data_IF_299638294192
#
_entry.id   IF_299638294192
#
_cell.length_a   1.000
_cell.length_b   1.000
_cell.length_c   1.000
_cell.angle_alpha   90.00
_cell.angle_beta   90.00
_cell.angle_gamma   90.00
#
_symmetry.space_group_name_H-M   'P 1'
#
loop_
_entity.id
_entity.type
_entity.pdbx_description
1 polymer ?
#
# COMPACT_ATOMS: atom_id res chain seq x y z
N UNK A 1 5.96 5.44 -21.91
CA UNK A 1 5.20 5.09 -20.59
C UNK A 1 4.86 3.34 -20.75
N UNK A 2 4.82 2.60 -20.61
CA UNK A 2 4.30 1.24 -20.50
C UNK A 2 5.55 0.78 -20.51
N UNK A 3 6.74 0.81 -21.22
CA UNK A 3 7.92 -0.19 -21.29
C UNK A 3 8.70 0.73 -20.32
N UNK A 4 8.62 2.35 -19.77
CA UNK A 4 8.72 2.66 -18.33
C UNK A 4 8.26 2.13 -17.14
N UNK A 5 6.78 2.06 -17.28
CA UNK A 5 5.67 0.94 -16.06
C UNK A 5 6.24 -0.39 -16.09
N UNK A 6 6.85 -1.41 -16.89
CA UNK A 6 7.27 -2.48 -16.93
C UNK A 6 8.63 -2.32 -16.30
N UNK A 7 9.34 -1.78 -16.56
CA UNK A 7 10.95 -1.48 -15.99
C UNK A 7 10.42 -1.23 -14.44
N UNK A 8 10.38 -0.25 -14.30
CA UNK A 8 9.89 0.17 -12.87
C UNK A 8 9.44 -0.84 -12.07
N UNK A 9 8.15 -1.55 -12.54
CA UNK A 9 7.77 -2.91 -11.61
C UNK A 9 8.74 -4.36 -11.48
N UNK A 10 9.47 -4.55 -12.83
CA UNK A 10 10.43 -5.32 -12.23
C UNK A 10 11.89 -5.02 -11.71
N UNK A 11 11.82 -3.68 -12.03
CA UNK A 11 13.37 -3.13 -10.76
C UNK A 11 12.87 -3.42 -9.07
N UNK A 12 11.59 -3.60 -8.69
CA UNK A 12 10.77 -3.17 -7.39
C UNK A 12 10.74 -4.83 -7.21
N UNK A 13 9.93 -5.79 -8.58
CA UNK A 13 9.81 -7.04 -8.10
C UNK A 13 10.51 -7.57 -6.84
N UNK A 14 12.03 -7.43 -6.68
CA UNK A 14 12.65 -8.78 -5.91
C UNK A 14 12.52 -7.81 -4.09
N UNK A 15 12.61 -6.79 -3.75
CA UNK A 15 11.75 -5.95 -2.75
C UNK A 15 10.62 -6.59 -2.27
N UNK A 16 9.78 -6.29 -2.99
CA UNK A 16 7.88 -6.51 -3.40
C UNK A 16 8.10 -8.12 -2.44
N UNK A 17 9.15 -9.55 -3.13
CA UNK A 17 9.16 -10.25 -3.06
C UNK A 17 9.80 -10.81 -1.34
N UNK A 18 10.35 -9.91 -1.02
CA UNK A 18 11.13 -10.03 0.40
C UNK A 18 9.92 -9.66 1.00
N UNK A 19 9.13 -8.24 0.91
CA UNK A 19 8.28 -8.40 1.70
C UNK A 19 7.10 -9.21 1.80
N UNK A 20 6.71 -9.83 0.95
CA UNK A 20 5.73 -11.11 1.01
C UNK A 20 6.34 -12.24 1.76
N UNK A 21 7.80 -12.36 1.58
CA UNK A 21 8.63 -13.73 2.65
C UNK A 21 8.08 -13.10 3.94
N UNK A 22 8.30 -11.63 4.39
CA UNK A 22 8.26 -11.12 5.49
C UNK A 22 6.65 -11.24 6.11
N UNK A 23 5.56 -11.06 5.41
CA UNK A 23 4.40 -11.55 5.38
C UNK A 23 3.83 -12.81 5.76
N UNK A 24 4.95 -13.87 5.01
CA UNK A 24 5.04 -15.09 5.38
C UNK A 24 4.73 -15.47 6.67
N UNK A 25 6.34 -15.18 7.28
CA UNK A 25 7.11 -15.16 8.34
C UNK A 25 6.08 -14.77 9.41
N UNK A 26 5.38 -13.89 9.35
CA UNK A 26 4.52 -12.92 10.06
C UNK A 26 3.21 -14.23 10.22
N UNK A 27 3.23 -14.56 9.20
CA UNK A 27 1.28 -15.17 9.29
C UNK A 27 1.85 -16.86 10.21
N UNK A 28 2.98 -16.89 9.74
CA UNK A 28 3.80 -18.67 11.00
C UNK A 28 3.25 -17.83 12.46
N UNK A 29 3.92 -16.71 12.61
CA UNK A 29 4.08 -16.55 13.70
C UNK A 29 2.63 -15.54 14.71
N UNK A 30 1.50 -15.51 13.98
CA UNK A 30 0.49 -14.83 14.32
C UNK A 30 -0.59 -15.85 13.73
N UNK A 31 -0.75 -17.04 13.59
CA UNK A 31 -1.32 -17.89 13.10
C UNK A 31 -2.15 -18.78 14.18
N UNK A 32 -3.51 -18.42 14.17
CA UNK A 32 -4.34 -18.84 15.08
C UNK A 32 -4.80 -17.66 16.17
N UNK A 33 -4.19 -16.34 16.00
CA UNK A 33 -4.92 -15.49 16.92
C UNK A 33 -6.05 -14.94 16.79
N UNK A 34 -6.71 -14.52 17.03
CA UNK A 34 -8.44 -14.23 17.01
C UNK A 34 -8.66 -13.13 16.19
N UNK A 35 -9.92 -13.16 15.53
CA UNK A 35 -10.34 -11.94 14.68
C UNK A 35 -10.33 -10.45 15.13
N UNK A 36 -10.38 -10.27 16.41
CA UNK A 36 -10.21 -8.60 16.91
C UNK A 36 -8.42 -8.35 17.19
N UNK A 37 -8.17 -9.15 17.40
CA UNK A 37 -6.90 -9.28 17.26
C UNK A 37 -6.07 -8.66 16.06
N UNK A 38 -6.18 -9.68 15.13
CA UNK A 38 -5.80 -9.30 13.68
C UNK A 38 -6.62 -7.74 13.53
N UNK A 39 -8.14 -7.82 13.48
CA UNK A 39 -8.85 -6.18 13.34
C UNK A 39 -7.91 -5.19 13.76
N UNK A 40 -7.66 -5.53 15.22
CA UNK A 40 -6.94 -4.18 15.60
C UNK A 40 -5.49 -3.85 15.12
N UNK A 41 -4.51 -5.04 14.67
CA UNK A 41 -3.85 -5.01 14.07
C UNK A 41 -3.60 -4.45 12.93
N UNK A 42 -4.89 -4.90 11.81
CA UNK A 42 -5.10 -4.40 10.38
C UNK A 42 -5.29 -3.10 10.74
N UNK A 43 -6.22 -2.33 11.56
CA UNK A 43 -6.60 -0.74 11.82
C UNK A 43 -5.67 0.02 12.25
N UNK A 44 -4.49 -0.39 12.85
CA UNK A 44 -3.15 0.02 13.41
C UNK A 44 -2.74 0.57 11.98
N UNK A 45 -2.01 -0.57 11.05
CA UNK A 45 -1.01 -0.48 9.89
C UNK A 45 -2.01 0.06 8.73
N UNK A 46 -3.23 0.41 8.58
CA UNK A 46 -3.79 1.23 7.23
C UNK A 46 -3.69 2.16 7.79
N UNK A 47 -3.66 3.01 8.65
CA UNK A 47 -3.36 4.33 8.29
C UNK A 47 -2.09 4.55 8.32
N UNK A 48 -1.57 4.09 9.08
CA UNK A 48 0.72 4.07 8.85
C UNK A 48 1.24 3.66 7.67
N UNK A 49 0.39 3.32 6.74
CA UNK A 49 1.09 2.35 5.74
C UNK A 49 0.07 3.82 4.50
N UNK A 50 -1.10 4.18 4.62
CA UNK A 50 -1.49 5.08 3.85
C UNK A 50 -0.61 6.70 4.36
N UNK A 51 -0.28 6.77 5.56
CA UNK A 51 0.72 7.96 5.57
C UNK A 51 2.57 7.60 4.79
N UNK A 52 2.60 6.84 5.21
CA UNK A 52 4.02 6.59 3.92
C UNK A 52 4.02 6.31 2.55
N UNK A 53 2.50 5.99 2.11
CA UNK A 53 2.15 5.90 0.67
C UNK A 53 1.85 7.89 0.54
N UNK A 54 1.33 8.10 1.16
CA UNK A 54 1.02 9.84 0.66
C UNK A 54 2.18 10.46 0.83
N UNK A 55 2.91 10.52 1.78
CA UNK A 55 4.77 11.01 2.29
C UNK A 55 5.29 10.39 0.00
N UNK A 56 5.64 9.32 0.43
CA UNK A 56 6.30 8.75 -0.62
C UNK A 56 5.91 8.92 -1.90
N UNK A 57 4.65 9.18 -2.38
CA UNK A 57 3.60 9.49 -3.77
C UNK A 57 3.98 10.64 -3.94
N UNK A 58 4.08 11.76 -2.72
CA UNK A 58 4.21 13.15 -2.92
C UNK A 58 5.53 13.70 -3.65
N UNK A 59 6.71 12.92 -2.45
CA UNK A 59 8.16 13.14 -2.52
C UNK A 59 8.65 12.76 -3.80
N UNK A 60 8.18 11.54 -4.41
CA UNK A 60 8.42 11.52 -5.87
C UNK A 60 7.94 12.17 -7.03
N UNK A 61 7.00 12.55 -6.48
CA UNK A 61 6.42 13.45 -7.84
C UNK A 61 7.37 15.23 -7.71
N UNK A 62 7.40 15.68 -6.15
CA UNK A 62 8.57 16.42 -6.11
C UNK A 62 10.36 16.73 -6.25
N UNK A 63 10.51 15.39 -6.01
CA UNK A 63 12.09 15.47 -6.45
C UNK A 63 12.06 14.70 -7.81
N UNK A 64 11.15 14.44 -8.98
CA UNK A 64 10.88 14.87 -10.42
C UNK A 64 10.43 15.70 -10.96
N UNK A 65 9.72 16.76 -10.36
CA UNK A 65 9.67 17.88 -10.73
C UNK A 65 10.93 18.75 -10.79
N UNK A 66 10.52 19.99 -12.74
CA UNK A 66 11.93 20.56 -12.53
C UNK A 66 11.48 21.61 -12.36
N UNK A 67 10.47 22.30 -11.97
CA UNK A 67 9.80 23.07 -11.17
C UNK A 67 9.15 23.38 -10.07
N UNK A 68 9.38 25.17 -9.15
CA UNK A 68 8.91 25.12 -8.01
C UNK A 68 7.64 25.29 -7.99
N UNK A 69 7.17 24.76 -7.10
CA UNK A 69 5.41 24.66 -6.47
C UNK A 69 5.40 26.24 -6.22
N UNK A 70 4.52 26.88 -7.45
CA UNK A 70 3.90 28.10 -7.44
C UNK A 70 2.70 28.61 -8.08
N UNK A 71 1.78 29.42 -6.39
CA UNK A 71 0.87 29.72 -7.14
C UNK A 71 -0.21 28.16 -6.03
N UNK A 72 -1.65 29.00 -5.54
CA UNK A 72 -2.65 27.60 -5.65
C UNK A 72 -2.91 26.70 -6.48
N UNK A 73 -2.49 26.84 -7.85
CA UNK A 73 -2.76 25.52 -8.69
C UNK A 73 -1.42 24.46 -8.55
N UNK A 74 -0.28 24.73 -8.05
CA UNK A 74 0.59 23.90 -7.66
C UNK A 74 0.66 23.20 -6.64
N UNK A 75 -0.31 24.02 -5.45
CA UNK A 75 -0.53 23.03 -3.91
C UNK A 75 -1.48 22.23 -4.42
N UNK A 76 -2.51 22.57 -5.06
CA UNK A 76 -3.90 21.66 -5.43
C UNK A 76 -3.53 20.23 -6.35
N UNK A 77 -2.60 20.56 -7.19
CA UNK A 77 -1.77 19.46 -8.00
C UNK A 77 -1.36 17.87 -6.84
N UNK A 78 -0.06 19.38 -5.98
CA UNK A 78 0.51 18.16 -5.23
C UNK A 78 -0.30 17.29 -4.22
N UNK A 79 -1.31 18.62 -3.82
CA UNK A 79 -2.07 17.48 -2.77
C UNK A 79 -2.87 16.49 -3.50
N UNK A 80 -3.50 16.44 -4.43
CA UNK A 80 -4.22 15.85 -5.70
C UNK A 80 -3.42 14.44 -5.66
N UNK A 81 -2.04 14.52 -6.40
CA UNK A 81 -1.25 13.55 -6.67
C UNK A 81 -0.92 12.34 -5.11
N UNK A 82 -0.40 13.33 -4.40
CA UNK A 82 -0.44 12.66 -3.09
C UNK A 82 -1.36 11.71 -2.36
N UNK A 83 -2.63 12.32 -2.02
CA UNK A 83 -3.73 11.91 -1.55
C UNK A 83 -4.68 11.05 -2.45
N UNK A 84 -5.14 11.23 -3.99
CA UNK A 84 -5.52 10.06 -4.76
C UNK A 84 -4.74 8.66 -4.77
N UNK A 85 -3.38 9.38 -5.32
CA UNK A 85 -2.40 7.90 -5.69
C UNK A 85 -2.04 7.34 -4.00
N UNK A 86 -2.75 7.80 -3.13
CA UNK A 86 -2.39 6.97 -1.71
C UNK A 86 -3.33 6.48 -1.58
N UNK A 87 -4.51 6.91 -1.45
CA UNK A 87 -5.68 6.36 -0.34
C UNK A 87 -6.81 5.38 -1.61
N UNK A 88 -6.59 5.76 -2.88
CA UNK A 88 -7.62 4.88 -3.63
C UNK A 88 -6.74 3.75 -3.83
N UNK A 89 -5.33 3.39 -3.79
CA UNK A 89 -4.17 2.50 -3.96
C UNK A 89 -4.16 1.27 -3.03
N UNK A 90 -4.10 2.57 -1.59
CA UNK A 90 -4.14 1.59 -0.29
C UNK A 90 -5.05 0.95 0.08
N UNK A 91 -6.55 1.37 -0.54
CA UNK A 91 -7.67 0.04 -0.60
C UNK A 91 -7.51 -0.76 -1.21
N UNK A 92 -7.27 -0.94 -2.30
CA UNK A 92 -6.89 -1.61 -3.51
C UNK A 92 -5.82 -2.70 -2.84
N UNK A 93 -5.07 -2.17 -2.21
CA UNK A 93 -3.57 -2.86 -2.21
C UNK A 93 -4.01 -3.96 -0.58
N UNK A 94 -4.77 -3.56 0.34
CA UNK A 94 -5.03 -3.69 1.81
C UNK A 94 -6.16 -4.34 2.27
N UNK A 95 -7.23 -4.29 1.12
CA UNK A 95 -8.95 -4.29 1.54
C UNK A 95 -9.39 -4.99 0.50
N UNK A 96 -9.45 -4.54 -0.60
CA UNK A 96 -9.98 -5.36 -1.99
C UNK A 96 -9.41 -6.71 -2.30
N UNK A 97 -8.08 -6.53 -2.76
CA UNK A 97 -7.38 -7.64 -3.10
C UNK A 97 -7.34 -8.82 -1.84
N UNK A 98 -6.97 -8.80 -1.05
CA UNK A 98 -7.45 -9.34 0.07
C UNK A 98 -8.31 -10.64 0.17
N UNK A 99 -9.47 -9.20 0.28
CA UNK A 99 -10.83 -9.79 0.35
C UNK A 99 -11.10 -11.27 -1.17
N UNK A 100 -10.50 -10.29 -2.40
CA UNK A 100 -11.13 -10.97 -3.49
C UNK A 100 -10.06 -12.37 -3.38
N UNK A 101 -8.92 -12.57 -2.60
CA UNK A 101 -7.99 -13.45 -2.13
C UNK A 101 -8.94 -14.52 -1.30
N UNK A 102 -9.46 -13.65 0.16
CA UNK A 102 -10.49 -14.69 0.48
C UNK A 102 -11.84 -15.49 -0.22
N UNK A 103 -12.14 -14.60 -1.22
CA UNK A 103 -13.18 -15.46 -1.75
C UNK A 103 -12.63 -16.37 -2.62
N UNK A 104 -11.73 -16.65 -3.40
CA UNK A 104 -10.93 -17.40 -4.40
C UNK A 104 -10.45 -18.70 -3.38
N UNK A 105 -9.96 -17.81 -1.98
CA UNK A 105 -9.40 -19.57 -1.20
C UNK A 105 -10.47 -19.81 -0.40
N UNK A 106 -11.88 -19.93 -0.75
CA UNK A 106 -12.89 -20.50 0.31
C UNK A 106 -13.11 -20.25 1.62
N UNK A 107 -12.23 -18.94 2.20
CA UNK A 107 -12.36 -18.99 3.51
C UNK A 107 -13.24 -18.88 4.37
N UNK A 108 -13.84 -19.31 5.41
CA UNK A 108 -15.14 -19.35 6.23
C UNK A 108 -15.46 -18.09 6.35
N UNK A 109 -14.90 -16.88 7.10
CA UNK A 109 -15.28 -15.75 7.51
C UNK A 109 -14.69 -14.47 6.69
N UNK A 110 -15.37 -14.41 5.01
CA UNK A 110 -14.95 -13.67 4.30
C UNK A 110 -15.13 -12.36 5.11
N UNK A 111 -14.76 -11.48 4.70
CA UNK A 111 -15.14 -9.58 5.29
C UNK A 111 -14.52 -8.51 4.21
N UNK A 112 -15.29 -7.78 3.48
CA UNK A 112 -14.65 -6.67 3.04
C UNK A 112 -14.37 -5.66 4.40
N UNK A 113 -13.28 -5.73 4.65
CA UNK A 113 -12.72 -4.37 5.69
C UNK A 113 -12.47 -3.49 4.82
N UNK A 114 -12.47 -2.19 4.85
CA UNK A 114 -12.34 -1.18 4.18
C UNK A 114 -11.91 -0.30 5.04
N UNK A 115 -10.63 -0.14 5.42
CA UNK A 115 -9.87 0.86 6.32
C UNK A 115 -10.25 2.26 6.00
N UNK A 116 -10.00 2.76 4.40
CA UNK A 116 -10.28 4.00 4.70
C UNK A 116 -11.85 4.70 4.94
N UNK A 117 -12.95 3.87 4.75
CA UNK A 117 -14.07 3.70 5.39
C UNK A 117 -14.76 3.62 6.80
N UNK A 118 -13.86 2.70 7.47
CA UNK A 118 -14.20 2.60 8.68
C UNK A 118 -13.12 3.46 9.41
N UNK A 119 -12.11 3.72 8.97
CA UNK A 119 -11.25 4.92 9.68
C UNK A 119 -11.42 6.00 8.90
N UNK A 120 -12.03 6.26 8.28
CA UNK A 120 -11.99 7.78 7.61
C UNK A 120 -11.35 8.85 8.12
N UNK A 121 -11.82 9.23 9.53
CA UNK A 121 -11.10 10.50 10.02
C UNK A 121 -9.70 10.64 10.26
N UNK A 122 -9.18 9.06 10.80
CA UNK A 122 -7.71 9.45 11.14
C UNK A 122 -6.81 8.89 9.74
N UNK A 123 -7.56 8.00 8.91
CA UNK A 123 -6.83 8.09 7.69
C UNK A 123 -6.27 8.83 6.58
N UNK A 124 -7.57 9.77 6.52
CA UNK A 124 -7.33 10.77 5.92
C UNK A 124 -6.19 11.62 6.26
N UNK A 125 -6.60 12.37 7.91
CA UNK A 125 -5.55 13.19 8.34
C UNK A 125 -4.21 12.64 8.29
N UNK A 126 -3.61 11.64 8.62
CA UNK A 126 -2.59 11.49 8.35
C UNK A 126 -1.66 11.06 6.79
N UNK A 127 -3.04 10.52 5.49
CA UNK A 127 -2.78 11.03 4.18
C UNK A 127 -2.15 12.34 3.96
N UNK A 128 -2.99 13.42 4.85
CA UNK A 128 -2.93 14.92 4.51
C UNK A 128 -0.90 15.20 5.36
N UNK A 129 -0.87 14.56 6.31
CA UNK A 129 0.23 14.88 6.88
C UNK A 129 1.34 14.43 6.70
N UNK A 130 1.20 13.19 5.67
CA UNK A 130 2.29 12.63 4.74
C UNK A 130 2.58 13.07 3.40
N UNK A 131 1.72 14.19 2.73
CA UNK A 131 1.83 15.41 2.25
C UNK A 131 2.58 16.30 2.53
N UNK A 132 2.07 16.59 3.72
CA UNK A 132 2.36 18.10 4.60
C UNK A 132 3.91 17.88 4.60
N UNK A 133 4.52 16.56 5.08
CA UNK A 133 5.13 16.93 5.88
C UNK A 133 7.02 15.92 4.67
N UNK A 134 6.09 15.58 3.32
CA UNK A 134 6.94 15.50 2.37
C UNK A 134 7.15 16.43 1.57
N UNK A 135 6.29 17.69 1.37
CA UNK A 135 6.21 19.02 0.96
C UNK A 135 7.59 19.73 1.57
N UNK A 136 8.00 19.30 3.08
CA UNK A 136 8.76 20.42 3.16
C UNK A 136 10.26 19.48 3.02
N UNK A 137 10.19 17.75 3.27
CA UNK A 137 11.34 17.49 3.34
C UNK A 137 11.32 15.96 2.50
N UNK A 138 11.17 15.81 1.30
CA UNK A 138 10.95 15.07 0.05
C UNK A 138 12.13 13.63 -0.10
N UNK A 139 11.82 12.55 0.38
CA UNK A 139 12.60 11.09 0.33
C UNK A 139 12.12 10.24 0.05
N UNK A 140 12.19 9.23 -0.44
CA UNK A 140 11.68 8.19 -1.29
C UNK A 140 11.94 6.65 -0.87
N UNK A 141 13.11 6.58 -0.44
CA UNK A 141 13.55 5.05 -0.13
C UNK A 141 13.28 4.38 1.03
N UNK A 142 13.26 4.96 1.88
CA UNK A 142 13.02 4.39 3.42
C UNK A 142 11.70 4.99 3.48
N UNK A 143 11.09 5.41 3.38
CA UNK A 143 9.08 5.56 2.98
C UNK A 143 8.25 4.68 2.49
N UNK A 144 8.92 4.33 1.19
CA UNK A 144 8.60 3.32 0.53
C UNK A 144 8.69 2.01 0.55
N UNK A 145 9.79 1.81 1.22
CA UNK A 145 10.00 0.37 2.21
C UNK A 145 9.43 0.42 3.30
N UNK A 146 9.30 0.94 3.89
CA UNK A 146 8.20 1.36 5.05
C UNK A 146 6.60 0.81 4.63
N UNK A 147 6.28 1.71 3.57
CA UNK A 147 4.86 1.14 2.76
C UNK A 147 4.63 -0.14 2.19
N UNK A 148 5.51 -0.83 1.78
CA UNK A 148 5.73 -1.91 1.18
C UNK A 148 5.61 -3.36 2.16
N UNK A 149 6.42 -3.12 3.32
CA UNK A 149 6.06 -4.09 4.19
C UNK A 149 5.58 -3.90 5.42
N UNK A 150 4.54 -2.67 5.33
CA UNK A 150 3.43 -2.20 6.19
C UNK A 150 2.15 -2.44 5.54
N UNK A 151 2.12 -2.32 4.23
CA UNK A 151 0.99 -2.93 3.57
C UNK A 151 0.85 -4.27 3.30
N UNK A 152 1.97 -4.99 3.33
CA UNK A 152 1.87 -6.50 3.17
C UNK A 152 1.61 -7.28 4.70
N UNK A 153 1.77 -6.35 5.43
CA UNK A 153 1.18 -6.55 6.78
C UNK A 153 -0.01 -6.43 6.95
N UNK A 154 -0.54 -5.34 6.68
CA UNK A 154 -1.99 -5.42 6.72
C UNK A 154 -2.87 -6.17 5.82
N UNK A 155 -2.36 -6.63 4.23
CA UNK A 155 -3.10 -6.99 3.50
C UNK A 155 -3.00 -8.44 4.41
N UNK A 156 -2.58 -9.01 5.03
CA UNK A 156 -1.78 -10.60 5.71
C UNK A 156 -2.94 -10.37 6.73
N UNK A 157 -2.74 -9.60 7.77
CA UNK A 157 -3.77 -9.42 8.87
C UNK A 157 -5.43 -8.99 8.35
N UNK A 158 -5.73 -9.00 7.00
CA UNK A 158 -6.89 -8.63 6.30
C UNK A 158 -7.14 -9.94 6.37
N UNK A 159 -6.57 -11.03 5.52
CA UNK A 159 -6.74 -12.56 5.35
C UNK A 159 -6.90 -13.27 6.75
N UNK A 160 -6.04 -12.69 7.76
CA UNK A 160 -5.93 -13.87 9.05
C UNK A 160 -7.42 -13.37 9.52
N UNK A 161 -7.86 -12.62 9.42
CA UNK A 161 -9.60 -12.11 9.99
C UNK A 161 -10.97 -12.94 9.59
N UNK A 162 -10.40 -13.38 8.22
CA UNK A 162 -11.08 -14.37 7.51
C UNK A 162 -10.39 -16.15 7.51
N UNK A 163 -9.33 -16.19 8.33
CA UNK A 163 -9.23 -17.35 8.06
C UNK A 163 -9.73 -18.64 9.15
N UNK A 164 -10.03 -19.43 9.04
CA UNK A 164 -10.48 -20.26 9.89
C UNK A 164 -9.39 -20.95 10.78
N UNK A 165 -9.80 -22.24 11.33
CA UNK A 165 -8.70 -23.66 11.86
C UNK A 165 -8.18 -24.21 10.56
N UNK A 166 -6.92 -24.05 10.59
CA UNK A 166 -5.80 -25.02 10.01
C UNK A 166 -5.26 -24.11 8.81
N UNK A 167 -4.49 -24.70 8.20
CA UNK A 167 -3.54 -23.74 7.00
C UNK A 167 -3.14 -25.26 6.01
N UNK A 168 -3.63 -25.06 5.09
CA UNK A 168 -2.88 -26.67 4.02
C UNK A 168 -1.68 -25.67 3.31
N UNK A 169 -0.80 -26.62 3.19
CA UNK A 169 0.17 -26.01 2.31
C UNK A 169 0.09 -25.27 1.64
N UNK A 170 -0.44 -25.65 0.38
CA UNK A 170 -1.67 -25.25 -0.63
C UNK A 170 -1.64 -23.27 -0.67
N UNK A 171 -2.81 -23.33 0.93
CA UNK A 171 -3.17 -22.00 1.26
C UNK A 171 -1.72 -20.67 1.19
N UNK A 172 -0.83 -21.53 2.13
CA UNK A 172 0.34 -21.29 2.15
C UNK A 172 1.21 -20.17 0.61
N UNK A 173 1.34 -21.11 -0.02
CA UNK A 173 1.46 -20.70 -1.43
C UNK A 173 0.57 -19.52 -2.01
N UNK A 174 -0.81 -19.72 -2.15
CA UNK A 174 -1.80 -18.95 -2.72
C UNK A 174 -1.50 -17.29 -2.10
N UNK A 175 -1.50 -17.42 -0.24
CA UNK A 175 -1.13 -16.65 0.28
C UNK A 175 -0.36 -16.04 0.08
N UNK A 176 0.89 -16.24 -0.27
CA UNK A 176 2.39 -15.80 -0.54
C UNK A 176 2.09 -14.69 -1.99
N UNK A 177 1.57 -15.61 -2.85
CA UNK A 177 1.41 -15.00 -4.25
C UNK A 177 0.23 -13.73 -4.00
N UNK A 178 -0.33 -14.18 -3.41
CA UNK A 178 -1.64 -12.81 -2.75
C UNK A 178 -0.80 -11.58 -2.68
N UNK A 179 -0.21 -11.98 -1.53
CA UNK A 179 0.80 -11.22 -0.47
C UNK A 179 1.52 -9.96 -1.78
N UNK A 180 1.80 -11.27 -2.46
CA UNK A 180 3.08 -10.43 -3.65
C UNK A 180 2.19 -9.52 -4.76
N UNK A 181 1.48 -9.86 -5.41
CA UNK A 181 0.41 -9.17 -6.28
C UNK A 181 -0.24 -7.98 -5.30
N UNK A 182 -0.82 -8.39 -4.52
CA UNK A 182 -1.48 -7.39 -3.31
C UNK A 182 -0.81 -6.12 -3.21
N UNK A 183 0.86 -5.93 -3.09
CA UNK A 183 1.82 -4.57 -3.06
C UNK A 183 2.52 -4.46 -4.39
N UNK A 184 2.55 -5.44 -4.82
CA UNK A 184 3.69 -5.04 -6.07
C UNK A 184 3.21 -4.24 -7.22
N UNK A 185 1.70 -4.54 -7.47
CA UNK A 185 1.10 -4.11 -8.47
C UNK A 185 0.46 -2.54 -8.06
N UNK A 186 -0.14 -2.98 -6.64
CA UNK A 186 -1.29 -1.36 -6.49
C UNK A 186 0.54 -0.22 -5.96
N UNK A 187 1.19 -0.84 -4.52
CA UNK A 187 2.23 0.06 -4.47
C UNK A 187 2.75 0.34 -4.65
N UNK A 188 3.63 0.14 -5.74
CA UNK A 188 4.67 0.48 -6.66
C UNK A 188 3.52 1.23 -7.92
N UNK A 189 3.04 1.24 -8.17
CA UNK A 189 1.92 2.04 -9.18
C UNK A 189 1.33 3.17 -8.54
N UNK A 190 1.16 3.48 -7.09
CA UNK A 190 1.11 4.58 -6.30
C UNK A 190 2.52 5.32 -6.46
N UNK A 191 3.09 4.92 -5.76
CA UNK A 191 4.80 5.47 -5.69
C UNK A 191 5.21 6.36 -6.23
N UNK A 192 5.58 5.28 -7.41
CA UNK A 192 6.33 5.80 -8.34
C UNK A 192 5.76 5.97 -9.69
N UNK A 193 4.57 5.30 -10.04
CA UNK A 193 3.99 5.37 -11.98
C UNK A 193 3.03 6.92 -11.76
N UNK A 194 2.14 6.27 -10.71
CA UNK A 194 1.55 7.76 -10.64
C UNK A 194 1.39 8.61 -10.70
N UNK A 195 2.89 9.41 -9.77
CA UNK A 195 2.90 10.59 -9.34
C UNK A 195 4.01 11.09 -10.45
N UNK A 196 4.39 9.94 -11.55
CA UNK A 196 5.53 10.67 -12.36
C UNK A 196 5.05 10.81 -13.89
N UNK A 197 3.96 10.23 -14.40
CA UNK A 197 2.84 10.35 -15.07
C UNK A 197 2.03 12.09 -15.38
N UNK A 198 2.40 12.66 -13.90
CA UNK A 198 2.44 14.68 -14.00
C UNK A 198 3.71 15.08 -13.94
N UNK A 199 4.39 14.27 -14.56
CA UNK A 199 5.65 15.21 -14.53
C UNK A 199 5.89 15.59 -15.99
N UNK A 200 6.27 16.62 -16.17
CA UNK A 200 6.53 17.03 -17.47
C UNK A 200 7.34 16.95 -18.31
N UNK A 201 7.79 15.85 -19.17
CA UNK A 201 8.78 15.32 -19.92
C UNK A 201 8.90 16.70 -20.66
N UNK A 202 10.41 16.60 -20.81
CA UNK A 202 10.83 17.78 -21.39
C UNK A 202 10.31 17.32 -23.17
N UNK A 203 9.98 18.78 -23.83
CA UNK A 203 10.24 19.21 -24.95
C UNK A 203 11.67 18.97 -25.56
#
# INVERSE_FOLDING_TARGET
MFNLIIKELGEHMPFTALGAIFGMVLLIIFNGISFSESYSIFYTLHPIHVFLSAFTTTSMYLLHKKSSINGYKGFITLFLIGYVGSLFIATISDSLIPYIGEIILDLPNRGAHIGFIEEFWLVNLLAIFGIVLAYFKPFTKIPHSGHVFLSTAASLFHIIMALGTGLSFLMYFEIFVFLFIAVWIPCCTSDIIFPLIFVKEKD
#
